data_IF_157109008099
#
_entry.id   IF_157109008099
#
_cell.length_a   1.000
_cell.length_b   1.000
_cell.length_c   1.000
_cell.angle_alpha   90.00
_cell.angle_beta   90.00
_cell.angle_gamma   90.00
#
_symmetry.space_group_name_H-M   'P 1'
#
loop_
_entity.id
_entity.type
_entity.pdbx_description
1 polymer ?
#
# COMPACT_ATOMS: atom_id res chain seq x y z
N UNK A 1 16.15 0.85 -20.75
CA UNK A 1 15.32 -0.70 -20.39
C UNK A 1 14.61 -0.30 -19.02
N UNK A 2 12.98 -0.19 -19.29
CA UNK A 2 12.19 0.12 -17.66
C UNK A 2 12.06 -0.84 -17.06
N UNK A 3 12.36 -1.34 -15.79
CA UNK A 3 11.85 -2.72 -15.26
C UNK A 3 9.74 -2.85 -15.92
N UNK A 4 9.92 -4.24 -16.09
CA UNK A 4 8.79 -4.57 -15.62
C UNK A 4 7.87 -4.15 -14.31
N UNK A 5 6.77 -3.45 -15.06
CA UNK A 5 5.84 -2.67 -14.02
C UNK A 5 4.78 -3.90 -13.11
N UNK A 6 4.87 -4.60 -12.14
CA UNK A 6 3.75 -5.02 -11.52
C UNK A 6 2.96 -4.79 -10.63
N UNK A 7 1.57 -5.40 -10.94
CA UNK A 7 0.97 -4.52 -10.12
C UNK A 7 0.75 -5.32 -8.98
N UNK A 8 0.68 -4.59 -7.90
CA UNK A 8 0.61 -5.46 -6.17
C UNK A 8 -0.73 -5.00 -5.61
N UNK A 9 -1.50 -6.25 -5.12
CA UNK A 9 -2.71 -5.80 -4.20
C UNK A 9 -2.43 -5.88 -3.11
N UNK A 10 -2.78 -4.33 -2.41
CA UNK A 10 -1.76 -4.23 -0.86
C UNK A 10 -3.32 -4.10 -0.24
N UNK A 11 -2.58 -4.37 1.46
CA UNK A 11 -3.49 -4.51 2.21
C UNK A 11 -2.62 -4.15 3.69
N UNK A 12 -3.06 -2.94 4.04
CA UNK A 12 -2.61 -2.13 5.32
C UNK A 12 -4.01 -1.77 6.19
N UNK A 13 -3.59 -1.94 7.56
CA UNK A 13 -4.27 -1.41 8.64
C UNK A 13 -3.60 0.04 9.09
N UNK A 14 -4.58 1.15 8.98
CA UNK A 14 -4.59 2.44 8.99
C UNK A 14 -5.73 2.79 10.21
N UNK A 15 -4.79 4.19 10.89
CA UNK A 15 -5.84 4.61 11.94
C UNK A 15 -5.98 5.94 11.14
N UNK A 16 -7.49 6.59 11.14
CA UNK A 16 -8.19 7.74 10.73
C UNK A 16 -7.48 8.76 11.81
N UNK A 17 -7.53 9.97 11.34
CA UNK A 17 -7.50 11.53 12.31
C UNK A 17 -8.42 11.17 13.82
N UNK A 18 -9.47 10.42 13.52
CA UNK A 18 -10.71 9.93 14.72
C UNK A 18 -10.08 8.72 15.82
N UNK A 19 -8.82 8.05 15.14
CA UNK A 19 -7.76 7.06 15.95
C UNK A 19 -9.35 5.47 15.66
N UNK A 20 -9.83 6.25 14.17
CA UNK A 20 -10.69 4.78 14.39
C UNK A 20 -9.69 3.57 13.26
N UNK A 21 -9.69 2.50 13.83
CA UNK A 21 -8.68 1.43 12.83
C UNK A 21 -9.76 1.22 11.24
N UNK A 22 -8.47 1.50 10.51
CA UNK A 22 -9.50 0.82 9.31
C UNK A 22 -8.33 0.35 8.49
N UNK A 23 -9.47 -1.29 7.13
CA UNK A 23 -8.49 -1.68 6.86
C UNK A 23 -8.52 -1.09 5.26
N UNK A 24 -7.38 -0.87 4.73
CA UNK A 24 -6.90 -0.23 3.33
C UNK A 24 -6.66 -1.54 2.36
N UNK A 25 -7.59 -1.25 1.29
CA UNK A 25 -7.07 -2.05 0.45
C UNK A 25 -7.07 -1.68 -0.95
N UNK A 26 -5.91 -1.82 -2.05
CA UNK A 26 -6.01 -1.59 -3.11
C UNK A 26 -5.07 -1.98 -4.06
N UNK A 27 -4.45 -1.38 -4.87
CA UNK A 27 -3.54 -1.72 -6.45
C UNK A 27 -2.78 -1.08 -6.07
N UNK A 28 -1.35 -1.10 -6.38
CA UNK A 28 -0.38 -0.13 -6.46
C UNK A 28 0.66 -0.67 -7.39
N UNK A 29 0.90 -0.15 -8.53
CA UNK A 29 1.70 -0.44 -9.52
C UNK A 29 3.71 -0.04 -9.14
N UNK A 30 4.07 -1.01 -9.15
CA UNK A 30 5.72 -0.61 -9.12
C UNK A 30 6.45 -1.47 -9.60
N UNK A 31 7.68 -1.44 -9.71
CA UNK A 31 8.97 -2.29 -10.29
C UNK A 31 9.18 -3.38 -9.10
N UNK A 32 9.39 -3.04 -7.70
CA UNK A 32 9.19 -4.08 -6.59
C UNK A 32 8.42 -4.07 -5.70
N UNK A 33 8.57 -4.51 -4.55
CA UNK A 33 7.52 -4.96 -3.21
C UNK A 33 8.12 -3.61 -2.88
N UNK A 34 9.48 -3.65 -2.09
CA UNK A 34 9.71 -2.49 -1.50
C UNK A 34 8.94 -0.81 -1.70
N UNK A 35 9.35 -0.48 -3.31
CA UNK A 35 8.65 0.52 -3.39
C UNK A 35 6.72 0.59 -3.90
N UNK A 36 6.46 -0.69 -3.70
CA UNK A 36 4.72 -0.62 -3.61
C UNK A 36 4.80 -0.64 -2.44
N UNK A 37 5.51 -0.84 -1.30
CA UNK A 37 5.32 -0.87 0.39
C UNK A 37 5.56 0.66 0.48
N UNK A 38 6.32 1.29 0.08
CA UNK A 38 6.45 2.92 0.06
C UNK A 38 5.39 3.71 -0.37
N UNK A 39 4.93 3.18 -1.63
CA UNK A 39 4.22 3.88 -2.59
C UNK A 39 2.87 3.92 -1.57
N UNK A 40 2.27 2.63 -1.18
CA UNK A 40 1.52 2.23 -0.37
C UNK A 40 1.20 3.33 1.27
N UNK A 41 2.22 3.64 2.16
CA UNK A 41 2.35 3.87 3.10
C UNK A 41 2.31 5.71 2.67
N UNK A 42 2.72 6.30 1.56
CA UNK A 42 2.63 7.57 1.42
C UNK A 42 1.01 7.82 1.02
N UNK A 43 0.48 7.05 0.27
CA UNK A 43 -0.84 7.03 0.05
C UNK A 43 -1.74 7.00 1.00
N UNK A 44 -1.73 6.11 1.62
CA UNK A 44 -3.02 5.46 3.63
C UNK A 44 -2.22 7.88 4.17
N UNK A 45 -0.94 7.80 4.36
CA UNK A 45 -0.49 9.30 4.90
C UNK A 45 -1.21 10.15 4.08
N UNK A 46 -1.06 10.49 2.55
CA UNK A 46 -1.60 11.55 2.10
C UNK A 46 -3.38 11.22 2.65
N UNK A 47 -3.48 10.24 2.20
CA UNK A 47 -5.27 10.69 2.71
C UNK A 47 -5.82 10.55 4.39
N UNK A 48 -4.72 11.16 5.16
CA UNK A 48 -4.59 11.62 6.62
C UNK A 48 -4.86 10.41 7.40
N UNK A 49 -5.17 9.46 6.73
CA UNK A 49 -4.56 7.76 7.89
C UNK A 49 -2.80 7.83 8.31
N UNK A 50 -2.86 7.40 9.39
CA UNK A 50 -1.75 6.89 10.31
C UNK A 50 -1.33 5.40 9.91
N UNK A 51 -0.59 4.72 8.88
CA UNK A 51 -0.30 3.40 9.23
C UNK A 51 0.07 2.84 10.39
N UNK A 52 -0.67 1.57 10.90
CA UNK A 52 -0.69 1.10 12.51
C UNK A 52 0.04 -0.26 12.05
N UNK A 53 -0.10 -0.78 10.96
CA UNK A 53 0.20 -2.33 10.77
C UNK A 53 1.30 -3.03 10.06
N UNK A 54 1.32 -4.23 9.51
CA UNK A 54 2.28 -4.72 8.25
C UNK A 54 1.12 -4.41 7.11
N UNK A 55 2.19 -3.91 6.67
CA UNK A 55 1.60 -3.35 5.05
C UNK A 55 1.69 -5.13 4.00
N UNK A 56 0.81 -5.66 3.95
CA UNK A 56 0.19 -6.88 3.24
C UNK A 56 0.74 -6.67 1.74
N UNK A 57 1.38 -6.89 0.87
CA UNK A 57 1.72 -7.05 -0.92
C UNK A 57 1.45 -8.29 -1.22
N UNK A 58 0.91 -8.30 -2.24
CA UNK A 58 0.44 -9.94 -2.68
C UNK A 58 0.65 -9.27 -4.40
N UNK A 59 1.54 -9.87 -5.31
CA UNK A 59 1.80 -10.02 -6.94
C UNK A 59 0.31 -10.36 -7.31
N UNK A 60 -0.17 -9.23 -8.21
CA UNK A 60 -1.23 -10.01 -9.21
C UNK A 60 -0.37 -10.09 -10.81
N UNK A 61 -0.08 -11.50 -10.36
CA UNK A 61 0.48 -11.99 -11.34
C UNK A 61 -0.43 -12.16 -12.59
N UNK A 62 -0.33 -11.97 -13.47
CA UNK A 62 -0.86 -11.56 -14.91
C UNK A 62 -0.74 -13.24 -15.82
#
# INVERSE_FOLDING_TARGET
MGAPLLTWKFTVEATDSKGRLGKHSGLVDSHSEASAREGVIESVQAAGYRPCGVVTLKPKRK
#
